data_IF_573899603445
#
_entry.id   IF_573899603445
#
_cell.length_a   1.000
_cell.length_b   1.000
_cell.length_c   1.000
_cell.angle_alpha   90.00
_cell.angle_beta   90.00
_cell.angle_gamma   90.00
#
_symmetry.space_group_name_H-M   'P 1'
#
loop_
_entity.id
_entity.type
_entity.pdbx_description
1 polymer ?
#
# COMPACT_ATOMS: atom_id res chain seq x y z
N UNK A 1 -33.58 23.52 -37.16
CA UNK A 1 -35.00 24.03 -36.51
C UNK A 1 -34.39 24.08 -35.11
N UNK A 2 -34.31 25.58 -35.11
CA UNK A 2 -34.36 26.78 -33.43
C UNK A 2 -35.29 25.80 -32.40
N UNK A 3 -34.33 25.32 -31.23
CA UNK A 3 -35.31 26.16 -30.15
C UNK A 3 -34.43 26.29 -28.77
N UNK A 4 -33.61 27.69 -28.50
CA UNK A 4 -33.50 28.44 -27.56
C UNK A 4 -33.98 28.48 -26.26
N UNK A 5 -33.70 28.54 -24.79
CA UNK A 5 -34.39 29.15 -23.99
C UNK A 5 -33.43 29.71 -22.89
N UNK A 6 -33.35 30.55 -22.73
CA UNK A 6 -32.69 31.09 -21.42
C UNK A 6 -33.65 31.50 -20.06
N UNK A 7 -32.89 32.33 -19.42
CA UNK A 7 -33.38 32.61 -18.48
C UNK A 7 -33.67 32.23 -17.06
N UNK A 8 -33.78 32.46 -15.34
CA UNK A 8 -33.15 33.81 -15.08
C UNK A 8 -32.46 33.71 -13.93
N UNK A 9 -31.24 34.78 -13.70
CA UNK A 9 -30.92 35.18 -12.46
C UNK A 9 -32.14 35.78 -11.46
N UNK A 10 -31.85 35.67 -10.34
CA UNK A 10 -32.40 36.53 -9.35
C UNK A 10 -31.18 36.72 -8.03
N UNK A 11 -30.65 37.47 -7.68
CA UNK A 11 -30.01 38.42 -6.71
C UNK A 11 -31.43 39.31 -5.57
N UNK A 12 -31.06 38.89 -4.84
CA UNK A 12 -31.93 39.38 -3.32
C UNK A 12 -30.32 39.78 -2.51
N UNK A 13 -30.83 41.11 -1.91
CA UNK A 13 -29.40 41.63 -1.36
C UNK A 13 -30.14 42.09 -0.22
N UNK A 14 -29.68 42.81 0.89
CA UNK A 14 -30.05 43.58 2.51
C UNK A 14 -30.42 42.76 3.75
N UNK A 15 -30.60 42.81 4.99
CA UNK A 15 -30.18 43.66 5.58
C UNK A 15 -29.68 43.78 7.16
N UNK A 16 -28.99 44.83 6.95
CA UNK A 16 -28.06 45.16 8.77
C UNK A 16 -29.41 45.23 9.45
N UNK A 17 -28.64 44.70 11.16
CA UNK A 17 -29.75 44.96 12.08
C UNK A 17 -28.51 45.70 13.15
N UNK A 18 -27.98 46.15 13.78
CA UNK A 18 -26.98 47.22 14.79
C UNK A 18 -28.27 47.36 16.03
N UNK A 19 -28.00 46.79 17.41
CA UNK A 19 -27.84 47.24 18.27
C UNK A 19 -27.51 46.99 19.93
N UNK A 20 -26.37 48.25 20.39
CA UNK A 20 -25.77 47.90 21.09
C UNK A 20 -27.00 48.26 22.50
N UNK A 21 -26.36 47.97 23.50
CA UNK A 21 -26.68 49.19 24.91
C UNK A 21 -26.58 47.68 26.07
N UNK A 22 -25.43 48.27 26.64
CA UNK A 22 -25.28 48.78 27.86
C UNK A 22 -25.69 48.40 28.96
N UNK A 23 -24.52 48.14 30.19
CA UNK A 23 -24.98 48.71 31.51
C UNK A 23 -24.93 47.74 32.17
N UNK A 24 -23.73 47.34 33.40
CA UNK A 24 -24.19 47.43 34.98
C UNK A 24 -22.86 46.51 35.76
N UNK A 25 -22.09 46.98 35.79
CA UNK A 25 -21.40 45.91 37.40
C UNK A 25 -21.98 46.34 38.31
N UNK A 26 -21.98 45.71 39.58
CA UNK A 26 -20.91 46.35 40.72
C UNK A 26 -20.31 45.67 41.64
N UNK A 27 -19.38 46.52 41.85
CA UNK A 27 -18.12 45.88 42.56
C UNK A 27 -18.20 45.52 44.40
N UNK A 28 -17.43 44.85 44.71
CA UNK A 28 -16.43 44.89 45.96
C UNK A 28 -17.66 44.16 47.06
N UNK A 29 -16.96 43.45 47.66
CA UNK A 29 -15.94 43.26 49.24
C UNK A 29 -15.11 41.82 50.12
N UNK A 30 -14.32 41.92 49.78
CA UNK A 30 -13.23 41.61 50.59
C UNK A 30 -13.44 41.25 52.36
N UNK A 31 -13.32 40.18 52.73
CA UNK A 31 -12.57 39.99 53.99
C UNK A 31 -11.86 38.87 54.00
N UNK A 32 -10.70 38.88 54.89
CA UNK A 32 -9.86 38.30 55.40
C UNK A 32 -10.36 37.72 56.25
N UNK A 33 -9.70 36.24 56.96
CA UNK A 33 -9.19 35.28 58.27
C UNK A 33 -8.28 34.68 57.68
N UNK A 34 -6.79 34.81 58.49
CA UNK A 34 -6.03 33.90 58.75
C UNK A 34 -6.37 32.89 59.75
N UNK A 35 -6.38 31.76 59.69
CA UNK A 35 -5.64 30.86 60.60
C UNK A 35 -4.73 29.91 60.14
N UNK A 36 -3.62 29.73 60.90
CA UNK A 36 -2.65 29.04 60.10
C UNK A 36 -3.02 27.10 61.15
N UNK A 37 -2.49 26.01 59.98
CA UNK A 37 -2.38 24.78 61.00
C UNK A 37 -1.49 23.71 60.12
N UNK A 38 -0.63 23.60 60.48
CA UNK A 38 0.33 22.85 59.78
C UNK A 38 -0.43 21.22 59.96
N UNK A 39 -0.57 20.56 58.91
CA UNK A 39 -0.38 19.23 58.98
C UNK A 39 0.34 18.63 57.64
N UNK A 40 1.46 17.75 58.04
CA UNK A 40 2.50 16.99 57.25
C UNK A 40 1.25 15.68 56.27
N UNK A 41 0.90 15.57 55.00
CA UNK A 41 0.61 14.97 54.38
C UNK A 41 1.64 14.62 53.32
N UNK A 42 2.00 12.72 53.92
CA UNK A 42 2.54 11.98 52.98
C UNK A 42 2.00 11.86 51.57
N UNK A 43 2.86 11.91 50.63
CA UNK A 43 2.81 12.20 49.40
C UNK A 43 2.19 10.51 49.26
N UNK A 44 1.06 10.40 48.64
CA UNK A 44 0.55 9.43 48.24
C UNK A 44 0.86 9.61 46.79
N UNK A 45 2.00 8.37 46.09
CA UNK A 45 2.39 8.19 44.68
C UNK A 45 1.03 7.41 44.44
N UNK A 46 -0.21 7.80 43.77
CA UNK A 46 -0.85 7.92 42.99
C UNK A 46 -0.90 7.27 41.29
N UNK A 47 -0.24 5.85 41.45
CA UNK A 47 -0.27 5.57 39.97
C UNK A 47 -1.36 5.55 39.43
N UNK A 48 -1.85 7.07 38.64
CA UNK A 48 -2.85 6.45 37.63
C UNK A 48 -2.15 5.62 36.64
N UNK A 49 -2.76 4.24 36.45
CA UNK A 49 -3.46 3.61 35.80
C UNK A 49 -4.45 4.42 34.89
N UNK A 50 -3.96 5.39 34.13
CA UNK A 50 -4.30 5.95 33.01
C UNK A 50 -4.68 4.97 31.55
N UNK A 51 -6.09 4.21 31.77
CA UNK A 51 -6.25 3.34 30.98
C UNK A 51 -6.59 4.08 29.45
N UNK A 52 -5.72 3.67 28.76
CA UNK A 52 -5.36 4.62 27.05
C UNK A 52 -7.13 4.77 26.56
N UNK A 53 -7.58 6.20 26.03
CA UNK A 53 -8.80 5.69 25.69
C UNK A 53 -9.20 4.73 24.08
N UNK A 54 -10.33 4.20 24.31
CA UNK A 54 -10.29 3.15 23.13
C UNK A 54 -10.76 3.59 21.91
N UNK A 55 -9.91 4.45 21.12
CA UNK A 55 -9.81 4.52 19.50
C UNK A 55 -8.34 4.78 19.44
N UNK A 56 -8.21 4.36 18.01
CA UNK A 56 -7.52 4.68 17.06
C UNK A 56 -7.61 5.27 15.84
N UNK A 57 -6.57 5.67 15.30
CA UNK A 57 -6.60 6.85 13.65
C UNK A 57 -6.07 5.89 13.13
N UNK A 58 -6.31 5.13 12.11
CA UNK A 58 -5.42 4.26 10.74
C UNK A 58 -5.27 5.36 9.54
N UNK A 59 -4.11 6.08 9.18
CA UNK A 59 -3.63 6.54 7.83
C UNK A 59 -3.55 5.44 6.78
N UNK A 60 -4.61 5.33 5.77
CA UNK A 60 -4.42 4.03 4.98
C UNK A 60 -4.65 4.56 3.46
N UNK A 61 -3.66 3.58 2.49
CA UNK A 61 -4.00 3.59 1.18
C UNK A 61 -4.85 2.53 0.93
N UNK A 62 -5.45 1.76 1.41
CA UNK A 62 -5.50 0.56 1.06
C UNK A 62 -6.84 0.23 0.70
N UNK A 63 -7.77 -0.86 -0.03
CA UNK A 63 -8.34 -1.13 -0.60
C UNK A 63 -9.71 -0.54 0.60
N UNK A 64 -10.84 -0.54 -0.14
CA UNK A 64 -12.18 -0.31 0.66
C UNK A 64 -12.20 -1.93 1.13
N UNK A 65 -12.05 -3.04 0.08
CA UNK A 65 -12.66 -4.12 0.72
C UNK A 65 -11.41 -4.84 1.56
N UNK A 66 -10.36 -3.90 2.01
CA UNK A 66 -9.37 -5.33 2.38
C UNK A 66 -9.37 -4.29 4.31
N UNK A 67 -9.93 -2.84 3.50
CA UNK A 67 -10.38 -1.97 5.31
C UNK A 67 -11.29 -2.76 5.74
N UNK A 68 -12.43 -2.81 4.82
CA UNK A 68 -14.06 -3.53 5.75
C UNK A 68 -13.79 -4.88 6.13
N UNK A 69 -12.96 -5.48 5.47
CA UNK A 69 -12.37 -7.15 5.77
C UNK A 69 -11.48 -6.95 7.47
N UNK A 70 -10.92 -6.39 7.86
CA UNK A 70 -10.09 -6.26 8.70
C UNK A 70 -10.21 -5.13 10.19
N UNK A 71 -10.72 -4.12 9.45
CA UNK A 71 -11.38 -2.97 10.75
C UNK A 71 -12.41 -3.43 11.90
N UNK A 72 -13.19 -3.75 10.92
CA UNK A 72 -14.47 -4.61 11.75
C UNK A 72 -14.13 -5.81 13.12
N UNK A 73 -12.85 -6.64 12.37
CA UNK A 73 -12.51 -7.72 12.97
C UNK A 73 -11.97 -6.91 14.30
N UNK A 74 -10.99 -6.03 13.81
CA UNK A 74 -10.60 -5.51 14.76
C UNK A 74 -10.97 -5.00 16.48
N UNK A 75 -11.79 -3.88 15.80
CA UNK A 75 -12.95 -3.53 16.73
C UNK A 75 -13.78 -4.32 18.08
N UNK A 76 -14.24 -5.35 16.91
CA UNK A 76 -14.80 -6.32 17.77
C UNK A 76 -14.07 -7.43 18.46
N UNK A 77 -13.06 -7.42 18.33
CA UNK A 77 -11.95 -8.68 19.13
C UNK A 77 -11.60 -7.60 19.95
N UNK A 78 -10.97 -6.44 19.90
CA UNK A 78 -10.45 -5.52 21.24
C UNK A 78 -11.34 -4.22 21.64
N UNK A 79 -12.50 -3.62 21.23
CA UNK A 79 -13.63 -2.63 21.36
C UNK A 79 -12.72 -1.54 21.52
N UNK A 80 -11.95 -1.40 20.78
CA UNK A 80 -11.40 -0.04 19.94
C UNK A 80 -12.19 0.00 19.07
N UNK A 81 -12.13 1.44 19.34
CA UNK A 81 -12.82 1.78 17.30
C UNK A 81 -11.74 2.75 16.80
N UNK A 82 -11.88 2.18 15.47
CA UNK A 82 -10.83 2.55 14.41
C UNK A 82 -11.68 3.73 13.73
N UNK A 83 -10.93 5.21 13.53
CA UNK A 83 -10.67 6.13 12.63
C UNK A 83 -10.20 5.98 11.41
N UNK A 84 -10.64 5.82 10.23
CA UNK A 84 -9.83 5.63 9.12
C UNK A 84 -9.69 7.02 8.30
N UNK A 85 -8.55 7.40 7.92
CA UNK A 85 -8.35 8.60 7.14
C UNK A 85 -7.83 7.87 5.61
N UNK A 86 -8.60 7.56 4.62
CA UNK A 86 -7.99 7.28 3.23
C UNK A 86 -7.20 8.45 2.31
N UNK A 87 -6.34 8.07 2.30
CA UNK A 87 -5.88 8.90 0.61
C UNK A 87 -4.61 8.43 0.32
N UNK A 88 -3.86 8.96 -0.72
CA UNK A 88 -3.06 8.40 -1.25
C UNK A 88 -1.96 8.65 -0.51
N UNK A 89 -0.73 7.00 -0.65
CA UNK A 89 0.33 7.03 0.13
C UNK A 89 1.53 8.24 0.53
N UNK A 90 1.83 9.07 -0.90
CA UNK A 90 2.45 10.31 -0.99
C UNK A 90 1.83 11.33 -0.35
N UNK A 91 0.30 11.96 -0.22
CA UNK A 91 -0.54 12.67 0.49
C UNK A 91 -0.19 12.20 2.08
N UNK A 92 -0.30 10.90 2.59
CA UNK A 92 -0.43 10.47 4.22
C UNK A 92 0.96 10.54 4.55
N UNK A 93 2.06 10.63 3.90
CA UNK A 93 3.11 10.93 4.14
C UNK A 93 3.24 12.33 4.34
N UNK A 94 3.00 13.37 3.65
CA UNK A 94 3.27 15.06 3.80
C UNK A 94 2.47 14.87 4.69
N UNK A 95 1.19 14.78 5.25
CA UNK A 95 0.31 14.70 6.07
C UNK A 95 0.76 14.23 7.51
N UNK A 96 1.60 13.04 7.89
CA UNK A 96 2.49 12.86 8.97
C UNK A 96 3.78 13.61 8.67
N UNK A 97 4.31 13.55 7.77
CA UNK A 97 5.35 14.80 8.35
C UNK A 97 4.95 16.42 8.92
N UNK A 98 3.92 16.54 8.59
CA UNK A 98 3.21 17.90 8.85
C UNK A 98 2.92 18.03 10.45
N UNK A 99 2.43 16.52 11.06
CA UNK A 99 1.90 16.54 12.32
C UNK A 99 3.27 15.92 12.67
N UNK A 100 4.39 15.94 12.36
CA UNK A 100 5.15 15.26 12.89
C UNK A 100 5.20 16.01 15.21
N UNK A 101 5.78 16.93 15.27
CA UNK A 101 5.60 17.17 16.59
C UNK A 101 4.40 17.04 17.34
N UNK A 102 3.22 16.88 16.76
CA UNK A 102 1.86 16.27 17.11
C UNK A 102 0.92 15.62 16.30
N UNK A 103 0.90 14.00 16.66
CA UNK A 103 0.69 13.01 15.56
C UNK A 103 -0.86 13.22 15.49
N UNK A 104 -1.87 13.60 14.77
CA UNK A 104 -2.94 13.03 14.83
C UNK A 104 -3.49 11.05 14.60
N UNK A 105 -2.63 10.79 13.18
CA UNK A 105 -2.70 9.68 13.55
C UNK A 105 -1.97 8.74 14.31
N UNK A 106 -2.53 7.49 14.74
CA UNK A 106 -1.37 6.40 15.39
C UNK A 106 -0.99 5.50 14.72
N UNK A 107 -1.60 4.79 13.94
CA UNK A 107 -1.33 4.05 12.93
C UNK A 107 -0.85 4.35 11.51
N UNK A 108 0.15 4.21 10.55
CA UNK A 108 0.54 4.37 9.15
C UNK A 108 0.54 2.64 8.35
N UNK A 109 -0.52 2.81 7.50
CA UNK A 109 -1.11 1.19 7.06
C UNK A 109 -0.90 1.36 5.43
N UNK A 110 0.26 1.98 4.68
CA UNK A 110 0.52 2.37 3.26
C UNK A 110 1.94 2.00 2.94
N UNK A 111 1.84 1.46 1.76
CA UNK A 111 3.44 0.94 0.92
C UNK A 111 3.81 0.22 1.50
N UNK A 112 5.29 -0.07 0.41
CA UNK A 112 6.14 -0.85 1.28
C UNK A 112 7.58 0.03 1.91
N UNK A 113 8.58 -1.16 2.49
CA UNK A 113 9.74 -0.37 3.34
C UNK A 113 10.55 0.59 2.01
N UNK A 114 10.56 0.18 0.88
CA UNK A 114 10.73 0.81 -0.02
C UNK A 114 10.61 2.69 -0.34
N UNK A 115 9.30 2.45 -0.32
CA UNK A 115 8.83 4.04 0.06
C UNK A 115 8.84 4.39 0.88
N UNK A 116 9.12 4.10 1.98
CA UNK A 116 8.79 4.29 3.82
C UNK A 116 10.64 4.90 4.33
N UNK A 117 11.41 4.34 3.75
CA UNK A 117 12.70 4.25 4.13
C UNK A 117 13.01 5.60 4.43
N UNK A 118 12.88 6.32 3.52
CA UNK A 118 13.40 8.00 3.73
C UNK A 118 12.64 8.62 4.54
N UNK A 119 11.35 7.86 5.47
CA UNK A 119 10.87 8.49 6.40
C UNK A 119 10.64 7.70 7.44
N UNK A 120 11.76 7.09 7.66
CA UNK A 120 11.61 6.53 9.25
C UNK A 120 11.84 6.99 10.12
N UNK A 121 12.07 8.14 10.46
CA UNK A 121 12.26 9.20 11.73
C UNK A 121 10.34 9.46 12.32
N UNK A 122 9.78 9.16 11.27
CA UNK A 122 7.89 9.20 11.79
C UNK A 122 7.73 8.30 12.09
N UNK A 123 8.47 6.80 12.37
CA UNK A 123 7.85 5.70 12.97
C UNK A 123 8.75 5.24 14.70
N UNK A 124 7.77 4.62 14.85
CA UNK A 124 7.98 4.15 16.26
C UNK A 124 8.64 2.70 15.91
N UNK A 125 9.70 2.32 16.80
CA UNK A 125 10.42 1.06 16.89
C UNK A 125 9.56 -0.10 18.00
N UNK A 126 9.31 -1.05 16.42
CA UNK A 126 7.74 -1.83 17.30
C UNK A 126 8.28 -3.15 16.79
N UNK A 127 8.36 -4.05 17.47
CA UNK A 127 8.37 -5.94 16.37
C UNK A 127 7.36 -6.22 16.88
N UNK A 128 6.37 -7.07 16.11
CA UNK A 128 5.31 -8.26 17.13
C UNK A 128 5.86 -9.08 16.89
N UNK A 129 4.97 -9.33 18.33
CA UNK A 129 5.30 -11.12 19.20
C UNK A 129 4.73 -11.90 18.19
N UNK A 130 4.34 -11.86 16.90
CA UNK A 130 3.95 -12.18 15.55
C UNK A 130 4.62 -12.64 14.43
N UNK A 131 6.06 -11.81 14.92
CA UNK A 131 7.00 -11.71 13.66
C UNK A 131 7.49 -12.82 13.32
N UNK A 132 7.65 -13.94 14.28
CA UNK A 132 8.13 -15.24 14.22
C UNK A 132 7.45 -15.93 13.03
N UNK A 133 5.96 -16.04 13.41
CA UNK A 133 5.19 -16.61 12.63
C UNK A 133 5.03 -16.47 10.82
N UNK A 134 5.61 -14.84 10.60
CA UNK A 134 5.61 -14.46 9.45
C UNK A 134 6.57 -15.32 8.55
N UNK A 135 6.82 -15.59 6.88
CA UNK A 135 7.17 -15.92 6.25
C UNK A 135 8.58 -15.23 6.46
N UNK A 136 9.91 -15.86 6.51
CA UNK A 136 11.31 -15.33 6.16
C UNK A 136 11.49 -13.99 5.59
N UNK A 137 10.82 -13.71 4.37
CA UNK A 137 11.34 -12.58 3.74
C UNK A 137 10.06 -11.46 3.96
N UNK A 138 9.28 -11.36 5.27
CA UNK A 138 8.40 -10.54 5.53
C UNK A 138 8.17 -10.50 7.19
N UNK A 139 9.40 -11.07 7.71
CA UNK A 139 10.23 -10.81 8.91
C UNK A 139 10.26 -9.26 9.06
N UNK A 140 9.54 -8.60 10.01
CA UNK A 140 10.76 -7.49 10.22
C UNK A 140 11.78 -7.25 10.86
N UNK A 141 12.95 -6.97 10.04
CA UNK A 141 14.15 -7.29 10.72
C UNK A 141 14.86 -5.42 11.30
N UNK A 142 14.03 -5.19 10.99
CA UNK A 142 14.02 -3.43 10.93
C UNK A 142 14.05 -2.63 12.20
N UNK A 143 13.36 -3.15 12.88
CA UNK A 143 11.89 -2.78 13.71
C UNK A 143 11.24 -1.44 14.16
N UNK A 144 11.15 -1.26 12.18
CA UNK A 144 10.08 0.35 12.09
C UNK A 144 8.95 -0.55 11.02
N UNK A 145 9.59 -1.39 10.07
CA UNK A 145 8.58 -1.76 8.98
C UNK A 145 7.97 -3.26 9.31
N UNK A 146 6.31 -2.95 9.57
CA UNK A 146 5.91 -4.62 9.97
C UNK A 146 5.37 -4.75 8.38
N UNK A 147 5.49 -5.77 7.49
CA UNK A 147 5.03 -6.78 6.30
C UNK A 147 4.03 -7.14 6.62
N UNK A 148 2.34 -6.68 6.16
CA UNK A 148 1.46 -7.85 6.94
C UNK A 148 0.82 -8.26 5.82
N UNK A 149 0.71 -8.05 4.75
CA UNK A 149 0.07 -8.30 3.21
C UNK A 149 1.41 -8.41 2.19
N UNK A 150 1.10 -8.81 0.83
CA UNK A 150 2.09 -9.40 -0.43
C UNK A 150 1.41 -8.40 -1.54
N UNK A 151 1.89 -8.13 -2.40
CA UNK A 151 1.40 -7.68 -3.49
C UNK A 151 2.43 -8.33 -4.57
N UNK A 152 2.84 -9.60 -5.06
CA UNK A 152 3.93 -9.84 -5.26
C UNK A 152 3.78 -9.52 -7.11
N UNK A 153 4.68 -9.32 -7.88
CA UNK A 153 4.93 -9.49 -9.77
C UNK A 153 4.08 -10.86 -9.97
N UNK A 154 3.13 -10.48 -11.40
CA UNK A 154 2.56 -11.48 -11.92
C UNK A 154 3.13 -11.11 -12.80
N UNK A 155 2.31 -12.59 -14.12
CA UNK A 155 1.83 -11.98 -15.48
C UNK A 155 0.19 -12.24 -14.85
N UNK A 156 -0.60 -11.51 -15.87
CA UNK A 156 -1.82 -11.89 -16.09
C UNK A 156 -2.28 -12.32 -17.42
N UNK A 157 -2.63 -13.62 -17.99
CA UNK A 157 -2.56 -14.37 -19.07
C UNK A 157 -4.54 -14.62 -19.56
N UNK A 158 -4.53 -14.16 -20.62
CA UNK A 158 -5.97 -14.70 -21.17
C UNK A 158 -5.76 -15.94 -22.19
N UNK A 159 -6.27 -17.18 -21.37
CA UNK A 159 -6.39 -18.15 -21.73
C UNK A 159 -7.15 -18.94 -22.82
N UNK A 160 -8.05 -17.48 -23.28
CA UNK A 160 -8.54 -17.70 -24.50
C UNK A 160 -7.87 -17.52 -25.71
N UNK A 161 -7.21 -16.18 -25.44
CA UNK A 161 -6.77 -15.34 -26.30
C UNK A 161 -5.27 -16.08 -26.85
N UNK A 162 -4.92 -17.28 -25.67
CA UNK A 162 -3.34 -17.95 -25.59
C UNK A 162 -3.51 -18.85 -26.31
N UNK A 163 -4.39 -19.87 -25.93
CA UNK A 163 -4.71 -20.85 -26.46
C UNK A 163 -3.58 -21.87 -26.15
N UNK A 164 -2.93 -22.20 -27.23
CA UNK A 164 -1.91 -23.44 -27.14
C UNK A 164 -0.66 -22.83 -26.71
N UNK A 165 -0.53 -21.22 -26.83
CA UNK A 165 0.68 -20.35 -26.24
C UNK A 165 1.36 -20.96 -24.49
N UNK A 166 2.30 -21.00 -24.86
CA UNK A 166 3.14 -20.95 -22.98
C UNK A 166 3.37 -20.14 -22.98
N UNK A 167 2.65 -19.26 -21.85
CA UNK A 167 3.61 -18.08 -21.15
C UNK A 167 3.27 -18.12 -19.52
N UNK A 168 5.47 -18.72 -19.17
CA UNK A 168 5.29 -19.20 -18.12
C UNK A 168 6.20 -18.45 -17.36
N UNK A 169 7.36 -17.41 -18.10
CA UNK A 169 8.17 -16.20 -17.64
C UNK A 169 8.23 -15.18 -18.87
N UNK A 170 8.93 -14.23 -18.26
CA UNK A 170 9.60 -13.31 -19.11
C UNK A 170 10.29 -13.47 -20.52
N UNK A 171 10.98 -14.91 -20.18
CA UNK A 171 11.39 -15.48 -21.42
C UNK A 171 10.23 -15.55 -22.93
N UNK A 172 9.08 -15.82 -22.38
CA UNK A 172 8.08 -15.90 -23.50
C UNK A 172 7.49 -14.63 -23.88
N UNK A 173 7.72 -13.76 -23.08
CA UNK A 173 7.25 -12.64 -23.08
C UNK A 173 7.64 -11.98 -25.08
N UNK A 174 9.14 -12.79 -25.44
CA UNK A 174 10.23 -11.96 -26.40
C UNK A 174 8.76 -12.57 -27.60
N UNK A 175 8.62 -13.49 -27.17
CA UNK A 175 8.03 -14.91 -28.50
C UNK A 175 6.71 -13.57 -29.73
N UNK A 176 7.45 -13.43 -30.44
CA UNK A 176 6.31 -12.76 -32.04
C UNK A 176 5.47 -12.90 -32.09
N UNK A 177 4.66 -13.65 -31.48
CA UNK A 177 3.10 -13.83 -31.52
C UNK A 177 2.18 -12.66 -30.70
N UNK A 178 2.76 -12.46 -29.38
CA UNK A 178 2.78 -11.53 -28.80
C UNK A 178 2.94 -10.05 -28.84
N UNK A 179 3.46 -9.59 -30.26
CA UNK A 179 4.00 -8.32 -30.33
C UNK A 179 2.89 -7.56 -30.79
N UNK A 180 2.68 -6.47 -30.16
CA UNK A 180 1.49 -5.38 -29.35
C UNK A 180 0.06 -6.19 -28.77
N UNK A 181 0.54 -7.18 -28.25
CA UNK A 181 -0.77 -7.86 -27.35
C UNK A 181 -0.34 -8.14 -26.22
N UNK A 182 0.58 -6.98 -25.66
CA UNK A 182 1.49 -6.99 -24.47
C UNK A 182 0.94 -6.04 -23.59
N UNK A 183 -0.01 -6.24 -22.19
CA UNK A 183 -0.28 -5.00 -21.48
C UNK A 183 0.93 -4.68 -20.40
N UNK A 184 1.58 -3.29 -20.66
CA UNK A 184 2.16 -2.86 -19.38
C UNK A 184 2.23 -1.34 -19.44
N UNK A 185 2.65 -0.43 -18.13
CA UNK A 185 2.02 0.57 -17.40
C UNK A 185 3.54 1.06 -17.74
N UNK A 186 3.78 2.45 -17.84
CA UNK A 186 4.51 3.21 -17.57
C UNK A 186 6.12 3.08 -16.04
N UNK A 187 6.80 2.71 -16.14
CA UNK A 187 7.65 2.27 -15.13
C UNK A 187 8.28 3.62 -14.44
N UNK A 188 8.20 4.71 -14.98
CA UNK A 188 8.19 6.10 -14.92
C UNK A 188 7.26 6.32 -13.80
N UNK A 189 5.63 5.97 -14.31
CA UNK A 189 4.60 7.04 -13.40
C UNK A 189 3.88 5.75 -12.52
N UNK A 190 4.40 4.16 -12.76
CA UNK A 190 3.43 3.51 -11.96
C UNK A 190 4.15 2.83 -11.37
N UNK A 191 3.84 2.83 -10.01
CA UNK A 191 4.50 1.46 -8.96
C UNK A 191 4.84 0.14 -9.55
N UNK A 192 3.55 -0.09 -9.86
CA UNK A 192 3.38 -1.57 -10.21
C UNK A 192 4.18 -2.05 -11.28
N UNK A 193 4.34 -0.90 -12.52
CA UNK A 193 5.17 -1.32 -13.76
C UNK A 193 6.58 -0.83 -13.73
N UNK A 194 6.71 -0.09 -12.62
CA UNK A 194 8.27 -0.09 -11.87
C UNK A 194 8.37 -1.84 -10.94
N UNK A 195 8.13 -2.16 -10.52
CA UNK A 195 8.09 -3.58 -10.01
C UNK A 195 8.43 -4.11 -10.80
N UNK A 196 7.29 -4.34 -11.78
CA UNK A 196 7.28 -5.58 -13.43
C UNK A 196 8.65 -5.66 -13.83
N UNK A 197 8.99 -4.35 -14.00
CA UNK A 197 10.28 -4.25 -14.99
C UNK A 197 11.61 -4.44 -14.07
N UNK A 198 11.50 -4.08 -12.91
CA UNK A 198 12.70 -4.49 -11.86
C UNK A 198 12.84 -6.32 -11.76
N UNK A 199 11.56 -7.27 -11.60
CA UNK A 199 11.00 -8.49 -11.92
C UNK A 199 11.77 -8.98 -13.26
N UNK A 200 11.52 -8.25 -13.94
CA UNK A 200 12.03 -8.55 -15.43
C UNK A 200 13.99 -8.70 -15.54
N UNK A 201 14.48 -7.34 -15.15
CA UNK A 201 15.39 -6.89 -14.27
C UNK A 201 16.60 -8.17 -14.29
N UNK A 202 15.96 -8.39 -12.93
CA UNK A 202 16.56 -9.51 -11.82
C UNK A 202 16.12 -11.03 -12.35
N UNK A 203 15.14 -10.88 -13.24
CA UNK A 203 14.69 -12.22 -13.68
C UNK A 203 16.02 -12.78 -15.25
N UNK A 204 15.95 -11.47 -15.97
CA UNK A 204 16.40 -11.73 -16.84
C UNK A 204 18.24 -11.50 -17.41
N UNK A 205 18.42 -10.88 -15.98
CA UNK A 205 20.28 -10.29 -15.98
C UNK A 205 20.80 -11.52 -15.07
N UNK A 206 21.99 -11.60 -15.88
CA UNK A 206 23.36 -11.99 -15.44
C UNK A 206 23.23 -12.36 -13.69
N UNK A 207 23.37 -13.77 -13.41
CA UNK A 207 23.30 -13.52 -11.82
C UNK A 207 22.43 -12.61 -10.84
N UNK A 208 21.37 -12.40 -11.54
CA UNK A 208 20.27 -11.42 -11.10
C UNK A 208 20.67 -10.09 -10.64
N UNK A 209 21.48 -9.61 -11.80
CA UNK A 209 21.82 -8.29 -11.93
C UNK A 209 20.82 -7.45 -12.33
N UNK A 210 20.18 -6.40 -12.38
CA UNK A 210 19.30 -5.74 -12.85
C UNK A 210 20.10 -4.41 -14.01
N UNK A 211 21.48 -4.48 -13.30
CA UNK A 211 22.46 -3.61 -14.66
C UNK A 211 23.01 -4.19 -15.55
N UNK A 212 23.18 -5.35 -15.16
CA UNK A 212 23.84 -6.09 -16.59
C UNK A 212 23.35 -6.05 -18.00
N UNK A 213 23.94 -6.26 -18.11
CA UNK A 213 23.79 -5.97 -19.95
C UNK A 213 23.03 -6.71 -20.85
N UNK A 214 22.64 -8.07 -20.10
CA UNK A 214 21.57 -9.07 -20.87
C UNK A 214 20.50 -9.03 -20.20
N UNK A 215 20.36 -7.83 -18.93
CA UNK A 215 18.82 -7.47 -18.38
C UNK A 215 18.43 -6.15 -19.53
N UNK A 216 18.91 -5.66 -19.77
CA UNK A 216 19.32 -4.56 -21.01
C UNK A 216 18.80 -4.48 -22.32
N UNK A 217 19.79 -5.44 -22.79
CA UNK A 217 19.43 -6.38 -23.81
C UNK A 217 17.87 -7.13 -23.98
N UNK A 218 17.57 -7.84 -22.85
CA UNK A 218 16.64 -8.26 -23.03
C UNK A 218 15.29 -7.03 -22.97
N UNK A 219 14.99 -5.97 -22.03
CA UNK A 219 14.44 -5.07 -21.85
C UNK A 219 14.18 -4.68 -23.53
N UNK A 220 14.86 -4.34 -24.50
CA UNK A 220 15.50 -3.76 -25.89
C UNK A 220 14.27 -4.87 -26.73
N UNK A 221 14.49 -5.96 -26.40
CA UNK A 221 13.76 -6.69 -27.12
C UNK A 221 12.25 -6.76 -26.84
N UNK A 222 12.16 -6.78 -25.32
CA UNK A 222 10.70 -6.45 -24.91
C UNK A 222 9.66 -5.56 -25.18
N UNK A 223 10.57 -4.27 -25.15
CA UNK A 223 9.92 -3.25 -25.97
C UNK A 223 9.70 -3.08 -27.23
N UNK A 224 10.41 -3.93 -28.41
CA UNK A 224 9.93 -4.31 -29.17
C UNK A 224 8.52 -5.15 -29.73
N UNK A 225 8.74 -6.31 -28.72
CA UNK A 225 7.34 -6.51 -28.77
C UNK A 225 5.90 -5.99 -28.15
N UNK A 226 6.43 -4.68 -27.34
CA UNK A 226 5.62 -3.78 -26.90
C UNK A 226 4.53 -2.86 -28.27
N UNK A 227 5.61 -3.07 -28.66
CA UNK A 227 5.08 -1.64 -30.36
C UNK A 227 4.52 -0.48 -30.26
N UNK A 228 5.66 -0.03 -29.14
CA UNK A 228 4.84 1.10 -28.72
C UNK A 228 3.80 0.88 -27.98
N UNK A 229 3.29 0.67 -27.54
CA UNK A 229 1.96 0.77 -27.02
C UNK A 229 2.03 0.34 -24.72
N UNK A 230 2.04 1.17 -24.55
CA UNK A 230 2.02 1.31 -22.79
C UNK A 230 0.73 2.17 -22.26
N UNK A 231 0.42 1.06 -21.10
CA UNK A 231 -0.63 1.59 -20.32
C UNK A 231 -0.86 2.59 -20.23
N UNK A 232 -1.77 3.63 -20.05
CA UNK A 232 -1.67 5.03 -19.02
C UNK A 232 -2.00 4.36 -17.44
N UNK A 233 -2.38 3.56 -16.93
CA UNK A 233 -2.41 3.29 -15.85
C UNK A 233 -2.53 1.70 -15.65
N UNK A 234 -2.44 1.32 -14.27
CA UNK A 234 -1.71 -0.37 -13.85
C UNK A 234 -3.26 -0.90 -13.90
N UNK A 235 -4.58 0.12 -13.78
CA UNK A 235 -5.88 -0.57 -13.79
C UNK A 235 -5.87 -1.01 -15.37
N UNK A 236 -5.36 -0.09 -16.45
CA UNK A 236 -5.59 -0.81 -17.66
C UNK A 236 -4.96 -1.73 -18.33
N UNK A 237 -3.83 -2.03 -17.56
CA UNK A 237 -2.88 -3.42 -17.76
C UNK A 237 -4.33 -4.26 -17.48
N UNK A 238 -4.49 -5.04 -15.89
CA UNK A 238 -5.13 -5.87 -16.15
C UNK A 238 -6.87 -6.34 -16.88
N UNK A 239 -7.25 -4.94 -16.58
CA UNK A 239 -8.42 -4.75 -17.56
C UNK A 239 -8.67 -5.08 -18.45
N UNK A 240 -7.69 -4.48 -19.55
CA UNK A 240 -7.62 -4.98 -21.07
C UNK A 240 -7.11 -6.10 -21.19
N UNK A 241 -6.26 -6.87 -19.82
CA UNK A 241 -6.14 -8.34 -20.47
C UNK A 241 -7.93 -9.37 -20.19
N UNK A 242 -8.20 -8.89 -19.22
CA UNK A 242 -9.49 -9.82 -18.74
C UNK A 242 -10.66 -9.38 -20.06
N UNK A 243 -10.57 -8.77 -20.49
CA UNK A 243 -11.79 -7.89 -21.36
C UNK A 243 -11.20 -8.46 -23.31
N UNK A 244 -9.85 -9.09 -23.14
CA UNK A 244 -9.44 -9.76 -23.99
C UNK A 244 -8.77 -8.69 -25.39
N UNK A 245 -8.94 -7.45 -24.76
CA UNK A 245 -7.59 -6.48 -25.61
C UNK A 245 -6.29 -6.85 -26.03
N UNK A 246 -5.59 -7.36 -24.46
CA UNK A 246 -4.38 -7.91 -24.69
C UNK A 246 -4.64 -9.97 -24.12
N UNK A 247 -2.99 -10.16 -24.73
CA UNK A 247 -3.04 -11.82 -24.37
C UNK A 247 -2.39 -11.87 -22.92
N UNK A 248 -1.43 -10.92 -22.61
CA UNK A 248 -0.67 -11.31 -21.36
C UNK A 248 -0.48 -9.36 -20.76
N UNK A 249 -0.49 -9.71 -19.66
CA UNK A 249 -0.03 -7.94 -18.48
C UNK A 249 0.43 -8.23 -17.47
N UNK A 250 1.72 -7.42 -17.41
CA UNK A 250 2.60 -7.19 -16.08
C UNK A 250 1.63 -6.44 -15.21
N UNK A 251 1.40 -6.96 -13.92
CA UNK A 251 0.69 -6.68 -12.79
C UNK A 251 1.12 -7.45 -11.68
N UNK A 252 0.64 -7.03 -10.80
CA UNK A 252 0.34 -7.69 -9.07
C UNK A 252 -0.83 -8.65 -8.99
N UNK A 253 -0.61 -9.71 -7.90
CA UNK A 253 -1.24 -11.00 -7.58
C UNK A 253 -2.85 -10.36 -7.68
N UNK A 254 -3.04 -9.12 -6.47
CA UNK A 254 -4.69 -9.02 -6.20
C UNK A 254 -5.82 -9.17 -7.23
N UNK A 255 -5.34 -7.59 -8.13
CA UNK A 255 -6.49 -7.48 -9.21
C UNK A 255 -6.44 -8.94 -10.42
N UNK A 256 -5.35 -9.45 -10.31
CA UNK A 256 -5.09 -10.64 -11.36
C UNK A 256 -5.58 -11.26 -11.06
N UNK A 257 -5.84 -12.01 -10.12
CA UNK A 257 -6.28 -13.21 -8.75
C UNK A 257 -7.99 -12.78 -8.31
N UNK A 258 -8.66 -11.57 -8.54
CA UNK A 258 -9.15 -11.02 -8.61
C UNK A 258 -10.70 -11.40 -9.34
N UNK A 259 -9.89 -11.34 -10.78
CA UNK A 259 -10.49 -11.88 -12.15
C UNK A 259 -10.88 -12.90 -12.22
N UNK A 260 -9.66 -13.99 -11.63
CA UNK A 260 -10.09 -15.74 -11.21
C UNK A 260 -10.72 -16.02 -10.97
N UNK A 261 -11.25 -15.30 -9.46
CA UNK A 261 -11.78 -15.52 -8.77
C UNK A 261 -14.03 -15.24 -9.49
N UNK A 262 -13.76 -14.05 -9.95
CA UNK A 262 -14.70 -13.63 -10.65
C UNK A 262 -15.52 -14.50 -11.60
N UNK A 263 -14.48 -15.33 -12.10
CA UNK A 263 -14.88 -16.64 -13.33
C UNK A 263 -14.28 -16.03 -15.18
N UNK A 264 -13.28 -15.08 -14.48
CA UNK A 264 -13.14 -14.15 -15.92
C UNK A 264 -11.96 -15.53 -16.57
N UNK A 265 -11.99 -15.36 -18.05
CA UNK A 265 -10.70 -16.71 -18.92
C UNK A 265 -9.39 -15.92 -18.57
N UNK A 266 -8.96 -15.58 -17.13
CA UNK A 266 -7.43 -15.76 -17.15
C UNK A 266 -7.07 -16.61 -15.93
N UNK A 267 -6.17 -16.42 -16.19
CA UNK A 267 -4.60 -16.93 -15.06
C UNK A 267 -3.93 -16.28 -14.73
N UNK A 268 -3.39 -15.92 -13.26
CA UNK A 268 -2.10 -15.79 -12.76
C UNK A 268 -1.02 -16.61 -13.05
N UNK A 269 0.21 -15.89 -13.70
CA UNK A 269 1.12 -17.27 -13.74
C UNK A 269 2.43 -16.33 -13.05
N UNK A 270 3.08 -16.58 -11.95
CA UNK A 270 4.44 -16.06 -11.64
C UNK A 270 5.84 -16.87 -12.33
N UNK A 271 6.32 -15.89 -13.02
CA UNK A 271 7.15 -16.03 -13.88
C UNK A 271 8.09 -17.01 -13.19
N UNK A 272 8.54 -17.89 -14.48
CA UNK A 272 9.41 -19.07 -13.90
C UNK A 272 10.88 -18.55 -13.40
N UNK A 273 11.43 -17.77 -14.12
CA UNK A 273 12.82 -16.53 -12.93
C UNK A 273 12.68 -16.22 -11.90
N UNK A 274 11.56 -16.15 -11.58
CA UNK A 274 11.34 -15.17 -10.06
C UNK A 274 10.23 -14.31 -9.88
N UNK A 275 9.64 -14.18 -8.97
CA UNK A 275 8.82 -12.91 -8.74
C UNK A 275 9.30 -12.04 -7.11
N UNK A 276 8.96 -11.00 -7.46
CA UNK A 276 9.46 -9.49 -6.07
C UNK A 276 8.21 -9.91 -5.58
N UNK A 277 8.47 -9.68 -4.18
CA UNK A 277 7.38 -10.19 -3.12
C UNK A 277 6.92 -8.20 -2.32
N UNK A 278 6.63 -7.33 -2.71
CA UNK A 278 6.92 -6.19 -1.84
C UNK A 278 6.14 -6.38 -0.47
N UNK A 279 6.23 -6.25 0.54
CA UNK A 279 5.37 -6.40 1.97
C UNK A 279 4.64 -5.15 2.18
N UNK A 280 3.65 -5.03 1.62
CA UNK A 280 2.36 -3.77 2.28
C UNK A 280 2.74 -3.73 4.01
N UNK A 281 3.51 -2.88 4.78
CA UNK A 281 3.86 -2.50 5.64
C UNK A 281 2.68 -1.71 6.66
N UNK A 282 2.64 -2.19 7.80
CA UNK A 282 1.66 -1.33 8.79
C UNK A 282 3.04 -0.98 10.22
N UNK A 283 2.78 0.52 10.21
CA UNK A 283 3.53 1.10 11.21
C UNK A 283 3.09 2.01 12.30
N UNK A 284 3.76 2.08 13.54
CA UNK A 284 3.09 3.16 14.36
C UNK A 284 3.43 4.37 14.21
N UNK A 285 3.05 5.36 14.27
CA UNK A 285 3.40 6.99 14.46
C UNK A 285 4.16 7.11 15.59
N UNK A 286 5.55 7.59 15.43
CA UNK A 286 6.16 7.98 16.39
C UNK A 286 5.40 8.99 17.14
N UNK A 287 5.46 9.19 18.76
CA UNK A 287 4.82 10.44 19.92
C UNK A 287 3.14 10.42 19.46
N UNK A 288 2.80 9.00 18.92
CA UNK A 288 1.30 9.18 18.84
C UNK A 288 0.26 8.76 20.40
N UNK A 289 -0.66 8.98 19.84
CA UNK A 289 -1.80 9.28 21.21
C UNK A 289 -1.77 8.21 21.63
N UNK A 290 -1.74 7.06 21.16
CA UNK A 290 -2.79 5.83 21.73
C UNK A 290 -1.65 4.57 21.31
N UNK A 291 -0.53 4.98 21.74
CA UNK A 291 0.47 3.47 20.94
C UNK A 291 0.65 2.25 21.69
N UNK A 292 -0.22 1.79 22.73
CA UNK A 292 -0.80 0.52 23.17
C UNK A 292 -1.72 0.05 22.17
N UNK A 293 -2.65 0.82 21.89
CA UNK A 293 -3.92 0.16 20.64
C UNK A 293 -3.51 0.19 19.58
N UNK A 294 -2.00 1.04 19.31
CA UNK A 294 -1.26 1.23 18.07
C UNK A 294 -0.44 -0.89 17.67
N UNK A 295 -0.26 -1.31 19.17
CA UNK A 295 0.86 -2.44 19.22
C UNK A 295 -0.53 -3.30 18.96
N UNK A 296 -1.44 -3.09 19.70
CA UNK A 296 -2.45 -4.27 19.45
C UNK A 296 -2.99 -4.66 17.91
N UNK A 297 -3.00 -3.25 17.14
CA UNK A 297 -3.44 -3.16 15.66
C UNK A 297 -2.40 -3.84 15.04
N UNK A 298 -1.38 -3.86 15.53
CA UNK A 298 0.22 -4.45 14.63
C UNK A 298 -0.11 -5.80 15.03
N UNK A 299 -0.08 -6.42 16.14
CA UNK A 299 -0.05 -7.40 15.91
C UNK A 299 -1.59 -8.06 15.87
N UNK A 300 -2.70 -7.36 15.42
CA UNK A 300 -3.75 -8.11 14.85
C UNK A 300 -3.73 -8.43 13.80
N UNK A 301 -3.12 -7.40 12.90
CA UNK A 301 -2.79 -7.32 11.51
C UNK A 301 -1.83 -8.64 11.00
N UNK A 302 -0.90 -9.11 12.01
CA UNK A 302 -0.31 -10.56 11.50
C UNK A 302 -1.06 -11.49 12.55
N UNK A 303 -1.90 -11.63 13.31
CA UNK A 303 -2.74 -12.90 13.55
C UNK A 303 -2.81 -14.07 13.11
N UNK A 304 -3.01 -15.26 13.36
CA UNK A 304 -3.79 -16.75 12.93
C UNK A 304 -4.94 -15.94 11.95
N UNK A 305 -5.58 -15.14 12.58
CA UNK A 305 -6.94 -15.18 12.26
C UNK A 305 -7.24 -14.12 11.17
N UNK A 306 -6.62 -12.64 11.47
CA UNK A 306 -6.89 -11.67 10.11
C UNK A 306 -6.28 -12.34 9.01
N UNK A 307 -4.77 -13.37 8.79
CA UNK A 307 -4.06 -13.73 8.02
C UNK A 307 -4.88 -14.50 7.60
N UNK A 308 -5.35 -15.96 7.94
CA UNK A 308 -6.32 -16.68 7.67
C UNK A 308 -7.58 -15.88 6.86
N UNK A 309 -8.40 -15.27 7.60
CA UNK A 309 -9.27 -14.93 7.17
C UNK A 309 -9.19 -14.04 5.48
N UNK A 310 -8.00 -13.32 5.52
CA UNK A 310 -7.48 -12.47 4.49
C UNK A 310 -6.81 -13.31 3.21
N UNK A 311 -6.10 -14.38 3.75
CA UNK A 311 -6.02 -15.69 2.60
C UNK A 311 -7.18 -16.76 1.88
N UNK A 312 -8.24 -16.71 2.77
CA UNK A 312 -8.83 -17.48 2.60
C UNK A 312 -10.38 -16.93 1.50
N UNK A 313 -10.69 -15.72 1.35
CA UNK A 313 -11.75 -15.07 1.03
C UNK A 313 -11.59 -13.45 0.34
N UNK A 314 -10.11 -13.22 0.92
CA UNK A 314 -10.19 -11.90 -0.62
C UNK A 314 -8.13 -12.34 -1.44
N UNK A 315 -8.02 -11.35 -2.38
CA UNK A 315 -7.20 -11.80 -3.44
C UNK A 315 -5.63 -11.28 -2.69
N UNK A 316 -5.50 -10.16 -1.57
CA UNK A 316 -4.35 -9.97 -1.49
C UNK A 316 -3.80 -11.23 -0.87
N UNK A 317 -2.45 -11.32 -0.76
CA UNK A 317 -1.77 -12.24 -0.04
C UNK A 317 -1.39 -12.18 1.16
N UNK A 318 -1.90 -12.80 2.15
CA UNK A 318 -1.55 -12.70 3.50
C UNK A 318 0.26 -13.20 3.94
N UNK A 319 0.94 -12.98 4.77
CA UNK A 319 2.63 -13.32 4.77
C UNK A 319 2.72 -13.89 6.28
N UNK A 320 1.73 -14.98 6.29
CA UNK A 320 1.78 -15.34 7.80
C UNK A 320 2.22 -16.90 6.96
N UNK A 321 3.29 -17.73 7.82
CA UNK A 321 3.51 -19.10 6.90
C UNK A 321 2.72 -20.05 6.75
N UNK A 322 1.36 -20.43 8.54
CA UNK A 322 0.84 -21.19 8.42
C UNK A 322 -0.30 -21.37 8.51
N UNK A 323 -0.66 -20.34 7.75
CA UNK A 323 -2.25 -19.68 6.88
C UNK A 323 -2.44 -20.68 5.84
N UNK A 324 -3.98 -21.29 5.44
CA UNK A 324 -4.31 -21.66 4.11
C UNK A 324 -4.94 -20.63 2.93
N UNK A 325 -4.55 -20.73 1.71
CA UNK A 325 -4.71 -19.82 0.55
C UNK A 325 -5.89 -19.97 -0.02
N UNK A 326 -6.93 -19.29 -0.40
CA UNK A 326 -8.07 -19.83 -1.08
C UNK A 326 -7.31 -20.49 -2.60
N UNK A 327 -8.12 -21.42 -3.29
CA UNK A 327 -7.41 -22.43 -4.21
C UNK A 327 -7.50 -21.63 -5.76
N UNK A 328 -7.86 -20.28 -5.79
CA UNK A 328 -7.36 -19.86 -6.78
C UNK A 328 -6.08 -19.11 -6.56
N UNK A 329 -5.71 -19.11 -5.24
CA UNK A 329 -4.11 -18.31 -5.14
C UNK A 329 -2.75 -19.61 -4.88
N UNK A 330 -1.79 -19.40 -5.47
CA UNK A 330 -0.50 -20.31 -5.68
C UNK A 330 0.02 -19.99 -4.14
N UNK A 331 0.35 -21.75 -3.90
CA UNK A 331 0.85 -21.73 -2.46
C UNK A 331 2.16 -20.75 -2.55
N UNK A 332 2.51 -20.36 -1.48
CA UNK A 332 3.84 -19.57 -1.31
C UNK A 332 5.32 -20.45 -1.07
N UNK A 333 5.38 -21.83 -0.73
CA UNK A 333 6.36 -22.49 -1.14
C UNK A 333 6.37 -22.96 -2.77
N UNK A 334 5.47 -22.89 -3.81
CA UNK A 334 5.74 -23.24 -5.22
C UNK A 334 6.25 -21.94 -5.75
N UNK A 335 6.11 -20.50 -5.54
CA UNK A 335 6.41 -19.24 -5.73
C UNK A 335 7.66 -19.27 -5.80
N UNK A 336 8.85 -18.93 -6.81
CA UNK A 336 10.86 -18.71 -6.70
C UNK A 336 10.68 -17.35 -6.44
N UNK A 337 11.35 -16.85 -5.66
CA UNK A 337 12.09 -15.21 -5.41
C UNK A 337 13.06 -14.96 -5.77
N UNK A 338 13.55 -13.91 -6.48
CA UNK A 338 14.55 -13.48 -6.60
C UNK A 338 15.92 -13.62 -5.10
N UNK A 339 16.79 -14.44 -5.30
CA UNK A 339 17.72 -14.34 -3.98
C UNK A 339 18.43 -13.30 -3.90
N UNK A 340 18.92 -12.21 -4.66
CA UNK A 340 19.47 -11.05 -5.07
C UNK A 340 18.59 -9.53 -4.67
N UNK A 341 17.51 -9.66 -4.95
CA UNK A 341 16.38 -9.03 -4.63
C UNK A 341 16.69 -8.04 -3.09
N UNK A 342 16.77 -6.57 -3.40
CA UNK A 342 16.82 -5.99 -2.07
C UNK A 342 16.21 -4.62 -2.31
N UNK A 343 15.23 -4.22 -1.48
CA UNK A 343 14.35 -3.30 -1.88
C UNK A 343 15.21 -1.98 -1.50
N UNK A 344 16.14 -1.97 -0.22
CA UNK A 344 16.66 -0.83 -0.54
C UNK A 344 17.79 -0.18 -1.53
N UNK A 345 18.14 -1.12 -2.01
CA UNK A 345 19.44 -0.67 -3.39
C UNK A 345 18.04 -0.48 -4.47
N UNK A 346 16.90 -1.29 -4.59
CA UNK A 346 15.88 -0.90 -5.47
C UNK A 346 15.84 0.78 -4.96
N UNK A 347 15.59 1.32 -3.57
CA UNK A 347 15.13 2.45 -3.56
C UNK A 347 15.79 3.55 -3.66
N UNK A 348 16.99 3.14 -3.50
CA UNK A 348 18.43 4.09 -4.06
C UNK A 348 18.85 4.13 -5.50
N UNK A 349 18.54 3.33 -6.43
CA UNK A 349 18.61 3.79 -7.63
C UNK A 349 17.36 3.13 -8.78
N UNK A 350 16.36 3.76 -8.08
CA UNK A 350 15.15 3.84 -8.72
C UNK A 350 15.18 5.07 -9.79
N UNK A 351 15.68 6.25 -9.79
CA UNK A 351 15.92 6.94 -10.59
C UNK A 351 16.71 7.05 -11.65
N UNK A 352 18.05 5.86 -11.67
CA UNK A 352 18.75 5.74 -12.57
C UNK A 352 17.92 4.92 -13.44
N UNK A 353 17.35 3.55 -12.78
CA UNK A 353 16.78 2.79 -13.38
C UNK A 353 15.78 3.18 -14.73
N UNK A 354 14.50 3.98 -14.19
CA UNK A 354 13.78 4.50 -14.30
C UNK A 354 14.23 5.46 -15.71
N UNK A 355 15.52 6.27 -15.81
CA UNK A 355 16.30 7.16 -16.87
C UNK A 355 16.71 6.28 -17.96
N UNK A 356 17.82 5.11 -17.57
CA UNK A 356 18.04 3.86 -18.33
C UNK A 356 16.64 3.54 -19.49
N UNK A 357 15.69 3.51 -18.52
CA UNK A 357 14.20 2.76 -19.07
C UNK A 357 13.81 3.61 -20.38
N UNK A 358 13.77 4.98 -19.86
CA UNK A 358 13.30 5.74 -20.86
C UNK A 358 13.99 6.25 -22.11
N UNK A 359 15.95 5.92 -21.91
CA UNK A 359 16.53 5.78 -22.91
C UNK A 359 16.44 4.77 -24.03
N UNK A 360 16.18 3.48 -23.51
CA UNK A 360 16.00 2.42 -24.14
C UNK A 360 14.53 2.63 -25.27
N UNK A 361 13.58 3.17 -24.41
CA UNK A 361 12.47 3.71 -25.36
C UNK A 361 13.39 4.05 -26.45
N UNK A 362 13.50 5.97 -25.96
CA UNK A 362 13.21 6.55 -27.26
C UNK A 362 14.16 6.00 -28.54
N UNK A 363 15.54 4.92 -27.85
CA UNK A 363 16.56 4.40 -28.88
C UNK A 363 15.32 3.01 -29.79
N UNK A 364 14.22 2.46 -29.08
CA UNK A 364 14.10 1.95 -29.93
C UNK A 364 12.74 2.37 -31.03
N UNK A 365 12.67 2.85 -31.04
CA UNK A 365 11.44 4.14 -31.93
C UNK A 365 12.11 5.03 -32.63
N UNK A 366 13.50 4.68 -32.98
CA UNK A 366 14.33 5.46 -34.03
C UNK A 366 14.95 4.47 -34.94
#
# INVERSE_FOLDING_TARGET
MKKILKAALLCSVLSLGLMACSGSKPEVKTEKSETSATETTKAAEKSEDSQEEKVLVVYTARSEALNNAVIPEFENATGIKVEVVVAGTGELLKRAQSEKENPLGDIFWAADQTMLSSSKDLFEEYVSSENDNMIEPARNTTGYFTPAFADPTVMIVNKDLAGDMKIEGFADLLNPELKGKIAFGDPVNSSSAFQSLMAMLYGMGKDQDPLSDESWAYVDKFLQNLDGKMCNSSSQVYKGVAEGEYIVGLTWEDPAASYVKDGAPVEVVFPKEGAIFPGESVQILKNCKHPENAKKFVDFMLSEQVQSYVGQNLTVRPLRADVKLADYMKPQADIKLFDKYDEGWVAEHKTEITTMFTEHIESSMN
#
